data_IF_094383551942
#
_entry.id   IF_094383551942
#
_cell.length_a   1.000
_cell.length_b   1.000
_cell.length_c   1.000
_cell.angle_alpha   90.00
_cell.angle_beta   90.00
_cell.angle_gamma   90.00
#
_symmetry.space_group_name_H-M   'P 1'
#
loop_
_entity.id
_entity.type
_entity.pdbx_description
1 polymer ?
#
# COMPACT_ATOMS: atom_id res chain seq x y z
N UNK A 1 8.51 -4.21 -2.23
CA UNK A 1 9.26 -2.89 -2.57
C UNK A 1 10.50 -3.21 -3.06
N UNK A 2 11.47 -2.04 -3.26
CA UNK A 2 12.35 -2.12 -3.97
C UNK A 2 13.17 -1.44 -3.43
N UNK A 3 14.61 -1.26 -3.17
CA UNK A 3 15.79 -0.36 -2.52
C UNK A 3 16.85 -0.60 -2.93
N UNK A 4 17.63 0.65 -3.15
CA UNK A 4 18.82 0.81 -3.69
C UNK A 4 18.91 2.21 -3.65
N UNK A 5 20.28 3.00 -4.13
CA UNK A 5 20.62 4.31 -4.37
C UNK A 5 19.26 4.66 -6.28
N UNK A 6 19.19 6.21 -5.86
CA UNK A 6 18.72 6.68 -7.54
C UNK A 6 19.29 5.62 -8.50
N UNK A 7 20.77 5.63 -8.60
CA UNK A 7 20.93 5.13 -9.88
C UNK A 7 20.84 3.42 -10.22
N UNK A 8 20.72 2.65 -9.10
CA UNK A 8 20.59 1.28 -8.99
C UNK A 8 18.76 1.42 -8.96
N UNK A 9 17.79 2.06 -8.75
CA UNK A 9 16.56 2.05 -8.52
C UNK A 9 15.58 2.50 -10.27
N UNK A 10 16.59 3.28 -10.60
CA UNK A 10 16.36 3.99 -12.16
C UNK A 10 16.47 2.42 -13.06
N UNK A 11 17.47 1.66 -12.90
CA UNK A 11 18.04 0.41 -13.64
C UNK A 11 16.53 -0.82 -13.46
N UNK A 12 16.48 -0.38 -11.55
CA UNK A 12 15.89 -2.26 -11.73
C UNK A 12 14.12 -1.47 -12.37
N UNK A 13 13.91 -0.28 -12.35
CA UNK A 13 12.50 0.22 -12.68
C UNK A 13 12.32 -0.23 -14.25
N UNK A 14 13.47 -0.07 -14.76
CA UNK A 14 13.46 -0.64 -16.55
C UNK A 14 13.42 -1.97 -16.35
N UNK A 15 14.12 -2.91 -15.34
CA UNK A 15 14.24 -4.52 -16.04
C UNK A 15 12.83 -4.65 -15.48
N UNK A 16 12.90 -4.20 -14.18
CA UNK A 16 11.15 -5.29 -13.49
C UNK A 16 9.69 -4.36 -14.39
N UNK A 17 9.85 -3.57 -15.95
CA UNK A 17 8.67 -2.75 -16.52
C UNK A 17 8.22 -4.46 -16.88
N UNK A 18 9.01 -5.07 -17.74
CA UNK A 18 8.24 -6.48 -18.24
C UNK A 18 7.61 -7.28 -17.44
N UNK A 19 8.03 -7.18 -16.12
CA UNK A 19 7.55 -8.01 -15.22
C UNK A 19 6.33 -7.65 -14.38
N UNK A 20 5.86 -6.12 -14.14
CA UNK A 20 4.78 -5.84 -13.65
C UNK A 20 3.94 -5.76 -14.98
N UNK A 21 3.97 -5.40 -16.36
CA UNK A 21 3.35 -5.93 -17.24
C UNK A 21 2.76 -7.25 -17.71
N UNK A 22 3.28 -8.13 -17.20
CA UNK A 22 2.82 -9.65 -17.08
C UNK A 22 1.22 -9.75 -17.04
N UNK A 23 0.66 -10.79 -17.44
CA UNK A 23 -0.57 -10.45 -17.69
C UNK A 23 -0.90 -10.80 -15.90
N UNK A 24 -0.17 -12.12 -15.13
CA UNK A 24 -0.64 -12.95 -13.98
C UNK A 24 -0.18 -11.74 -13.07
N UNK A 25 0.59 -10.60 -13.15
CA UNK A 25 1.00 -9.78 -12.23
C UNK A 25 0.36 -8.20 -12.76
N UNK A 26 -0.39 -7.74 -13.31
CA UNK A 26 -0.54 -6.22 -13.93
C UNK A 26 -1.97 -5.92 -12.75
N UNK A 27 -1.88 -5.31 -11.98
CA UNK A 27 -2.85 -4.61 -11.10
C UNK A 27 -3.47 -5.53 -9.90
N UNK A 28 -2.46 -6.94 -9.29
CA UNK A 28 -2.56 -8.23 -8.38
C UNK A 28 -1.51 -7.00 -7.11
N UNK A 29 -0.65 -6.64 -7.71
CA UNK A 29 0.65 -6.73 -6.34
C UNK A 29 0.81 -4.77 -6.53
N UNK A 30 1.17 -3.77 -5.45
CA UNK A 30 1.85 -2.72 -5.15
C UNK A 30 2.92 -2.97 -5.31
N UNK A 31 3.54 -1.72 -5.68
CA UNK A 31 5.01 -1.54 -6.07
C UNK A 31 5.70 -0.65 -5.61
N UNK A 32 6.61 -0.54 -4.70
CA UNK A 32 7.29 0.85 -4.10
C UNK A 32 8.79 0.64 -4.42
N UNK A 33 9.23 2.33 -4.60
CA UNK A 33 10.93 2.34 -4.82
C UNK A 33 11.45 3.23 -3.63
N UNK A 34 12.28 2.92 -3.14
CA UNK A 34 13.34 3.72 -2.15
C UNK A 34 14.21 3.83 -1.89
N UNK A 35 14.80 4.97 -1.42
CA UNK A 35 15.94 5.27 -1.37
C UNK A 35 16.26 5.41 -0.37
N UNK A 36 16.06 6.04 0.66
CA UNK A 36 16.17 6.64 2.10
C UNK A 36 15.62 5.07 2.84
N UNK A 37 16.75 4.59 3.75
CA UNK A 37 16.59 3.34 4.29
C UNK A 37 16.06 3.85 5.99
N UNK A 38 16.21 5.12 6.09
CA UNK A 38 15.32 5.30 7.53
C UNK A 38 14.16 5.68 7.79
N UNK A 39 13.17 5.93 5.95
CA UNK A 39 11.92 5.59 5.55
C UNK A 39 11.45 4.54 6.35
N UNK A 40 11.87 3.22 5.22
CA UNK A 40 11.36 1.59 5.20
C UNK A 40 11.88 1.14 6.05
N UNK A 41 13.09 1.08 6.74
CA UNK A 41 13.24 0.21 8.33
C UNK A 41 12.53 0.15 9.35
N UNK A 42 12.05 1.47 9.34
CA UNK A 42 11.14 1.77 10.59
C UNK A 42 9.82 1.53 10.93
N UNK A 43 9.17 0.53 9.38
CA UNK A 43 7.90 0.05 9.10
C UNK A 43 7.71 -1.12 8.74
N UNK A 44 9.26 -1.44 8.29
CA UNK A 44 9.43 -3.30 7.95
C UNK A 44 9.66 -4.06 8.89
N UNK A 45 9.79 -5.01 9.38
CA UNK A 45 10.03 -6.04 9.80
C UNK A 45 10.95 -6.59 9.24
N UNK A 46 11.86 -7.61 9.81
CA UNK A 46 13.34 -8.97 9.10
C UNK A 46 13.68 -8.27 7.67
N UNK A 47 13.51 -6.67 7.64
CA UNK A 47 14.08 -5.75 6.66
C UNK A 47 15.56 -6.07 6.66
N UNK A 48 16.26 -6.24 5.09
CA UNK A 48 18.18 -6.30 5.26
C UNK A 48 18.16 -5.38 4.95
N UNK A 49 19.25 -4.27 5.21
CA UNK A 49 19.76 -3.03 4.48
C UNK A 49 20.58 -3.56 3.24
N UNK A 50 20.41 -2.24 2.47
CA UNK A 50 20.80 -2.62 1.25
C UNK A 50 20.11 -2.76 -0.04
N UNK A 51 20.51 -2.77 -1.13
CA UNK A 51 19.79 -2.56 -2.06
C UNK A 51 19.65 -4.13 -3.00
N UNK A 52 18.10 -4.04 -2.84
CA UNK A 52 17.20 -5.47 -2.57
C UNK A 52 15.60 -5.00 -3.49
N UNK A 53 15.30 -6.27 -3.82
CA UNK A 53 13.62 -6.93 -3.73
C UNK A 53 13.41 -7.20 -2.84
N UNK A 54 12.28 -6.51 -1.95
CA UNK A 54 11.31 -7.31 -0.80
C UNK A 54 9.70 -7.38 -1.22
N UNK A 55 9.73 -8.67 -0.91
CA UNK A 55 8.25 -9.32 -0.79
C UNK A 55 8.09 -9.18 0.58
N UNK A 56 6.88 -7.87 0.77
CA UNK A 56 5.94 -7.58 2.02
C UNK A 56 4.67 -8.18 2.49
N UNK A 57 4.81 -8.43 3.56
CA UNK A 57 3.24 -8.77 3.80
C UNK A 57 2.91 -7.52 4.50
N UNK A 58 1.93 -6.70 4.15
CA UNK A 58 1.11 -5.78 4.92
C UNK A 58 0.60 -6.49 6.43
N UNK A 59 0.76 -5.69 6.81
CA UNK A 59 0.06 -5.73 8.32
C UNK A 59 -1.43 -5.07 8.32
N UNK A 60 -2.47 -5.42 9.35
CA UNK A 60 -3.65 -5.35 9.05
C UNK A 60 -4.24 -4.08 8.58
N UNK A 61 -3.43 -2.94 8.76
CA UNK A 61 -3.75 -1.43 8.41
C UNK A 61 -2.93 -1.06 7.02
N UNK A 62 -2.42 -1.97 6.78
CA UNK A 62 -0.99 -1.48 5.58
C UNK A 62 -0.05 -0.11 6.36
N UNK A 63 0.27 0.04 7.48
CA UNK A 63 1.13 1.00 7.81
C UNK A 63 2.69 0.60 8.09
N UNK A 64 2.13 -1.39 8.21
CA UNK A 64 3.54 -1.51 8.71
C UNK A 64 3.60 -2.74 8.16
N UNK A 65 4.67 -3.87 8.14
CA UNK A 65 4.82 -5.02 7.34
C UNK A 65 6.12 -5.64 7.87
N UNK A 66 6.33 -7.20 7.21
CA UNK A 66 7.28 -8.29 7.07
C UNK A 66 7.83 -8.43 6.12
N UNK A 67 9.00 -8.60 5.56
CA UNK A 67 9.58 -8.97 4.99
C UNK A 67 9.97 -10.61 4.95
N UNK A 68 8.73 -11.03 4.00
CA UNK A 68 8.87 -12.78 4.12
C UNK A 68 10.34 -13.10 2.82
N UNK A 69 10.17 -12.40 1.98
CA UNK A 69 11.20 -12.93 1.07
C UNK A 69 11.62 -12.02 0.70
N UNK A 70 13.20 -12.06 0.48
CA UNK A 70 14.52 -10.67 -0.24
C UNK A 70 14.96 -11.38 -1.21
N UNK A 71 15.58 -10.57 -2.11
CA UNK A 71 16.28 -11.09 -3.42
C UNK A 71 17.34 -10.23 -3.99
N UNK A 72 18.48 -9.96 -4.61
CA UNK A 72 19.08 -9.53 -5.29
C UNK A 72 18.40 -8.16 -6.30
N UNK A 73 18.73 -7.18 -6.62
CA UNK A 73 18.11 -6.56 -7.69
C UNK A 73 18.41 -7.21 -9.44
N UNK A 74 19.11 -8.12 -9.51
CA UNK A 74 19.79 -8.75 -10.70
C UNK A 74 18.77 -10.19 -10.92
N UNK A 75 18.19 -10.53 -9.70
CA UNK A 75 17.38 -11.87 -9.82
C UNK A 75 16.53 -12.22 -11.30
N UNK A 76 16.56 -13.15 -11.55
CA UNK A 76 15.57 -13.77 -12.68
C UNK A 76 13.46 -13.31 -12.75
N UNK A 77 13.61 -12.57 -13.72
CA UNK A 77 11.73 -12.28 -13.74
C UNK A 77 11.02 -13.79 -13.33
N UNK A 78 11.65 -14.71 -13.14
CA UNK A 78 10.86 -15.68 -13.62
C UNK A 78 10.82 -16.06 -11.78
N UNK A 79 12.10 -16.29 -11.21
CA UNK A 79 11.89 -16.62 -9.50
C UNK A 79 11.29 -15.62 -8.92
N UNK A 80 11.34 -14.51 -9.43
CA UNK A 80 10.67 -13.27 -8.92
C UNK A 80 9.14 -13.28 -9.19
N UNK A 81 8.73 -14.18 -10.05
CA UNK A 81 6.88 -14.08 -10.31
C UNK A 81 6.73 -15.40 -9.46
N UNK A 82 7.23 -16.21 -9.19
CA UNK A 82 6.44 -17.77 -8.82
C UNK A 82 6.53 -17.48 -7.13
N UNK A 83 8.19 -16.79 -6.58
CA UNK A 83 8.33 -16.22 -5.31
C UNK A 83 6.98 -15.00 -5.17
N UNK A 84 6.20 -14.23 -5.84
CA UNK A 84 5.22 -13.71 -5.52
C UNK A 84 4.01 -13.73 -5.52
N UNK A 85 3.41 -14.68 -6.39
CA UNK A 85 2.68 -16.01 -6.99
C UNK A 85 2.13 -16.95 -5.48
N UNK A 86 3.68 -17.81 -5.13
CA UNK A 86 3.38 -18.25 -3.73
C UNK A 86 3.26 -17.38 -2.60
N UNK A 87 3.48 -15.93 -2.53
CA UNK A 87 3.42 -15.78 -1.40
C UNK A 87 1.75 -14.80 -1.70
N UNK A 88 1.19 -14.89 -2.72
CA UNK A 88 0.05 -14.71 -2.83
C UNK A 88 -0.78 -15.25 -1.98
N UNK A 89 -0.89 -16.81 -2.88
CA UNK A 89 -1.25 -17.84 -2.76
C UNK A 89 -1.64 -18.03 -1.02
N UNK A 90 -0.50 -18.46 -0.39
CA UNK A 90 -0.05 -17.95 0.80
C UNK A 90 -1.44 -16.84 1.97
N UNK A 91 -1.42 -15.98 1.19
CA UNK A 91 -2.08 -14.68 1.77
C UNK A 91 -3.43 -14.88 1.54
N UNK A 92 -3.92 -15.57 0.28
CA UNK A 92 -5.46 -15.67 0.18
C UNK A 92 -6.21 -16.67 0.42
N UNK A 93 -5.17 -17.93 1.34
CA UNK A 93 -5.30 -18.65 1.98
C UNK A 93 -5.65 -18.48 3.78
N UNK A 94 -4.73 -17.77 4.01
CA UNK A 94 -4.46 -17.52 5.72
C UNK A 94 -4.98 -16.25 6.10
N UNK A 95 -5.31 -15.32 5.10
CA UNK A 95 -6.07 -13.72 5.49
C UNK A 95 -7.47 -14.49 5.63
N UNK A 96 -8.01 -13.86 6.21
CA UNK A 96 -9.69 -13.70 6.53
C UNK A 96 -10.25 -12.39 5.93
N UNK A 97 -11.34 -12.87 5.33
CA UNK A 97 -11.98 -11.67 4.30
C UNK A 97 -12.18 -10.18 5.15
N UNK A 98 -11.54 -9.37 4.78
CA UNK A 98 -12.20 -8.18 5.57
C UNK A 98 -13.47 -7.72 5.65
N UNK A 99 -14.12 -7.75 6.79
CA UNK A 99 -15.61 -6.74 7.51
C UNK A 99 -15.32 -5.38 7.13
N UNK A 100 -15.96 -4.75 6.52
CA UNK A 100 -15.15 -3.11 6.64
C UNK A 100 -15.47 -2.21 7.35
N UNK A 101 -17.17 -2.23 7.89
CA UNK A 101 -17.29 -1.29 9.47
C UNK A 101 -16.55 -1.95 10.53
N UNK A 102 -16.20 -3.54 10.39
CA UNK A 102 -15.04 -4.25 12.17
C UNK A 102 -13.97 -4.06 11.62
N UNK A 103 -13.37 -3.52 10.08
CA UNK A 103 -12.20 -3.09 10.21
C UNK A 103 -11.76 -1.20 10.32
N UNK A 104 -12.83 -0.62 10.09
CA UNK A 104 -12.88 0.74 10.41
C UNK A 104 -13.07 0.97 11.92
N UNK A 105 -13.60 0.04 12.73
CA UNK A 105 -13.85 0.55 13.89
C UNK A 105 -12.71 -0.02 14.82
N UNK A 106 -12.17 -1.00 14.34
CA UNK A 106 -10.93 -0.97 15.06
C UNK A 106 -9.40 -0.39 14.63
N UNK A 107 -9.69 0.08 13.03
CA UNK A 107 -8.73 1.16 13.31
C UNK A 107 -8.94 2.57 14.25
N UNK A 108 -10.11 2.69 14.24
CA UNK A 108 -10.64 3.98 15.07
C UNK A 108 -10.09 3.68 17.11
N UNK A 109 -10.21 2.23 16.91
CA UNK A 109 -10.39 2.23 18.36
C UNK A 109 -8.34 1.56 18.35
N UNK A 110 -7.63 1.88 17.71
CA UNK A 110 -6.43 1.49 17.81
C UNK A 110 -5.75 2.57 17.22
N UNK A 111 -6.34 3.81 17.41
CA UNK A 111 -5.65 5.07 17.15
C UNK A 111 -5.27 5.15 15.67
N UNK A 112 -5.36 4.15 14.92
CA UNK A 112 -4.59 4.15 13.06
C UNK A 112 -5.72 5.40 12.59
N UNK A 113 -4.42 6.61 12.31
CA UNK A 113 -5.17 7.60 11.53
C UNK A 113 -4.76 7.28 10.08
N UNK A 114 -5.20 7.92 8.99
CA UNK A 114 -4.69 7.99 7.58
C UNK A 114 -4.48 9.52 7.35
N UNK A 115 -3.80 10.47 7.11
CA UNK A 115 -3.55 11.32 6.79
C UNK A 115 -4.12 11.40 5.39
N UNK A 116 -5.23 12.34 4.31
CA UNK A 116 -5.39 11.68 3.56
C UNK A 116 -4.59 13.39 2.83
N UNK A 117 -3.80 13.07 1.49
CA UNK A 117 -3.08 14.59 1.03
C UNK A 117 -4.88 15.08 0.55
N UNK A 118 -5.44 14.80 0.18
CA UNK A 118 -6.22 16.28 -0.02
C UNK A 118 -8.09 16.11 1.25
N UNK A 119 -8.40 17.03 1.02
CA UNK A 119 -9.30 17.42 1.91
C UNK A 119 -10.49 16.27 1.65
N UNK A 120 -11.30 16.29 2.59
CA UNK A 120 -12.72 15.63 2.55
C UNK A 120 -13.74 16.17 2.17
N UNK A 121 -14.53 15.75 0.68
CA UNK A 121 -15.87 16.22 0.34
C UNK A 121 -15.71 16.52 -1.07
N UNK A 122 -16.99 16.59 -1.73
CA UNK A 122 -17.72 16.92 -3.06
C UNK A 122 -16.77 18.29 -3.70
N UNK A 123 -16.39 18.29 -4.67
CA UNK A 123 -16.64 19.55 -5.48
C UNK A 123 -17.52 19.12 -6.75
N UNK A 124 -19.02 19.65 -6.35
CA UNK A 124 -20.11 19.54 -6.83
C UNK A 124 -20.46 20.48 -7.88
N UNK A 125 -19.69 21.58 -7.87
CA UNK A 125 -20.09 22.75 -9.24
C UNK A 125 -18.66 23.13 -9.99
N UNK A 126 -17.76 21.64 -9.44
CA UNK A 126 -16.42 21.61 -10.50
C UNK A 126 -15.43 22.69 -10.48
N UNK A 127 -15.30 23.65 -9.59
CA UNK A 127 -14.23 24.74 -9.19
C UNK A 127 -12.96 24.61 -8.68
N UNK A 128 -12.85 23.24 -8.38
CA UNK A 128 -12.07 22.53 -7.70
C UNK A 128 -11.43 23.08 -6.54
N UNK A 129 -12.24 23.58 -5.96
CA UNK A 129 -12.29 23.25 -4.19
C UNK A 129 -13.41 22.87 -3.87
N UNK A 130 -13.36 22.36 -2.28
CA UNK A 130 -13.98 20.80 -2.13
C UNK A 130 -15.20 22.05 -1.70
N UNK A 131 -16.48 21.97 -1.95
CA UNK A 131 -18.04 21.93 -1.02
C UNK A 131 -17.96 21.59 0.08
N UNK A 132 -17.90 22.18 1.54
CA UNK A 132 -17.60 21.88 2.50
C UNK A 132 -19.43 22.11 2.85
N UNK A 133 -20.28 21.94 2.33
CA UNK A 133 -21.36 22.45 2.68
C UNK A 133 -21.80 21.83 4.22
N UNK A 134 -21.88 22.96 5.10
CA UNK A 134 -22.15 22.25 6.55
C UNK A 134 -23.44 21.19 6.77
N UNK A 135 -22.48 19.91 7.08
CA UNK A 135 -24.15 18.80 7.39
C UNK A 135 -25.01 19.43 8.10
N UNK A 136 -26.01 19.14 8.18
CA UNK A 136 -27.23 18.65 9.06
C UNK A 136 -27.83 20.35 9.47
N UNK A 137 -28.98 20.92 8.70
CA UNK A 137 -30.07 21.74 9.20
C UNK A 137 -30.75 20.81 10.62
N UNK A 138 -30.52 21.48 11.45
CA UNK A 138 -31.08 20.92 12.77
C UNK A 138 -32.73 21.47 12.53
N UNK A 139 -33.88 19.60 12.18
CA UNK A 139 -35.41 20.14 11.93
C UNK A 139 -35.52 20.98 13.23
N UNK A 140 -36.06 22.15 12.73
CA UNK A 140 -36.59 23.77 13.46
C UNK A 140 -37.98 23.01 14.27
N UNK A 141 -38.74 23.63 15.29
CA UNK A 141 -39.48 23.01 16.45
C UNK A 141 -40.87 23.18 15.75
N UNK A 142 -41.43 21.80 15.20
CA UNK A 142 -42.70 21.61 14.98
C UNK A 142 -43.70 22.46 15.91
N UNK A 143 -44.34 23.24 15.70
CA UNK A 143 -45.46 24.09 16.47
C UNK A 143 -46.38 23.02 15.93
N UNK A 144 -47.45 22.91 17.03
CA UNK A 144 -48.47 22.06 17.40
C UNK A 144 -49.80 22.80 16.07
#
# INVERSE_FOLDING_TARGET
MVTGNDKELKTARKHLQPFAEHPDIIGRFHYDFESDEKTWSKVLSKSKSGSRIMIVAADTFGQKGEVIKSFPLNVKLIDLKDALLKANESYAKNTTKKNYGNHIQKGRRNGVTWEMPMEYGEDRDGDGKIDHRGGTGRPGPRRR
#
